data_IF_950273122737
#
_entry.id   IF_950273122737
#
_cell.length_a   1.000
_cell.length_b   1.000
_cell.length_c   1.000
_cell.angle_alpha   90.00
_cell.angle_beta   90.00
_cell.angle_gamma   90.00
#
_symmetry.space_group_name_H-M   'P 1'
#
loop_
_entity.id
_entity.type
_entity.pdbx_description
1 polymer ?
#
# COMPACT_ATOMS: atom_id res chain seq x y z
N UNK A 1 -0.27 -7.58 9.31
CA UNK A 1 -1.18 -6.84 8.21
C UNK A 1 -1.62 -7.93 7.37
N UNK A 2 -0.68 -8.50 6.52
CA UNK A 2 -1.00 -9.76 5.50
C UNK A 2 -1.96 -11.08 6.42
N UNK A 3 -0.97 -11.23 7.54
CA UNK A 3 -1.62 -12.76 8.31
C UNK A 3 -2.91 -12.28 8.48
N UNK A 4 -2.97 -11.15 9.15
CA UNK A 4 -4.15 -10.83 9.46
C UNK A 4 -5.51 -10.34 8.71
N UNK A 5 -5.28 -10.51 7.39
CA UNK A 5 -6.14 -10.55 6.26
C UNK A 5 -6.05 -11.92 6.04
N UNK A 6 -5.33 -12.68 6.47
CA UNK A 6 -5.41 -14.29 6.11
C UNK A 6 -4.48 -14.86 4.85
N UNK A 7 -3.82 -13.76 4.86
CA UNK A 7 -2.49 -14.52 3.27
C UNK A 7 -1.56 -15.69 4.58
N UNK A 8 -1.15 -16.38 4.02
CA UNK A 8 0.27 -16.59 4.39
C UNK A 8 1.57 -15.94 3.78
N UNK A 9 2.62 -16.09 4.25
CA UNK A 9 3.96 -16.01 3.71
C UNK A 9 4.85 -17.22 2.90
N UNK A 10 5.70 -16.85 2.30
CA UNK A 10 5.71 -17.71 1.35
C UNK A 10 7.31 -17.20 0.79
N UNK A 11 8.83 -17.23 1.48
CA UNK A 11 9.90 -16.92 0.91
C UNK A 11 9.98 -16.76 -0.92
N UNK A 12 9.69 -18.20 -1.08
CA UNK A 12 9.96 -18.00 -2.76
C UNK A 12 8.56 -17.12 -3.82
N UNK A 13 7.95 -16.71 -2.68
CA UNK A 13 7.00 -15.59 -3.86
C UNK A 13 7.36 -14.47 -3.33
N UNK A 14 8.18 -13.95 -2.88
CA UNK A 14 8.62 -12.65 -2.55
C UNK A 14 9.47 -12.21 -3.33
N UNK A 15 9.10 -12.25 -4.69
CA UNK A 15 9.64 -11.71 -6.15
C UNK A 15 10.54 -9.83 -5.88
N UNK A 16 9.48 -9.22 -5.61
CA UNK A 16 9.49 -7.45 -5.84
C UNK A 16 10.85 -7.25 -4.75
N UNK A 17 11.80 -6.37 -4.87
CA UNK A 17 13.09 -6.01 -4.51
C UNK A 17 12.07 -4.25 -4.29
N UNK A 18 12.00 -4.24 -2.67
CA UNK A 18 11.70 -2.80 -2.39
C UNK A 18 12.45 -1.74 -2.56
N UNK A 19 12.34 -0.81 -2.55
CA UNK A 19 13.25 0.41 -2.91
C UNK A 19 12.96 1.94 -1.78
N UNK A 20 14.02 2.53 -1.97
CA UNK A 20 14.33 3.76 -0.48
C UNK A 20 14.90 3.24 0.52
N UNK A 21 14.63 2.89 1.62
CA UNK A 21 14.84 3.14 3.02
C UNK A 21 14.32 1.63 3.42
N UNK A 22 13.66 0.94 2.31
CA UNK A 22 13.38 -0.34 2.72
C UNK A 22 14.29 -1.42 1.25
N UNK A 23 15.28 -1.03 0.82
CA UNK A 23 15.71 -1.10 -0.51
C UNK A 23 16.33 -2.67 -0.35
N UNK A 24 16.71 -3.27 1.02
CA UNK A 24 17.51 -4.74 1.35
C UNK A 24 16.42 -5.48 1.30
N UNK A 25 15.34 -4.93 0.86
CA UNK A 25 14.06 -5.89 1.19
C UNK A 25 13.31 -7.03 0.61
N UNK A 26 13.12 -7.84 0.47
CA UNK A 26 12.42 -8.55 -0.37
C UNK A 26 10.65 -8.28 -0.12
N UNK A 27 9.35 -8.51 -0.62
CA UNK A 27 8.06 -8.60 -0.64
C UNK A 27 7.34 -9.42 -1.49
N UNK A 28 6.31 -10.05 -1.08
CA UNK A 28 5.36 -10.55 -1.95
C UNK A 28 4.27 -9.61 -2.48
N UNK A 29 3.65 -9.53 -3.51
CA UNK A 29 2.25 -8.92 -4.28
C UNK A 29 1.51 -9.65 -3.54
N UNK A 30 1.43 -8.22 -2.71
CA UNK A 30 -0.56 -8.79 -2.08
C UNK A 30 -1.86 -7.42 -2.88
N UNK A 31 -2.39 -8.25 -2.85
CA UNK A 31 -3.91 -7.60 -3.77
C UNK A 31 -5.06 -7.62 -2.34
N UNK A 32 -5.44 -6.71 -1.99
CA UNK A 32 -6.69 -6.21 -1.36
C UNK A 32 -7.68 -5.24 -2.02
N UNK A 33 -9.04 -6.09 -1.90
CA UNK A 33 -10.38 -4.77 -2.06
C UNK A 33 -10.19 -3.75 -0.63
N UNK A 34 -9.49 -2.48 -1.14
CA UNK A 34 -9.63 -1.56 -0.21
C UNK A 34 -10.87 -0.69 -0.63
N UNK A 35 -11.47 -0.31 1.15
CA UNK A 35 -12.59 0.88 1.09
C UNK A 35 -11.86 1.91 1.67
N UNK A 36 -12.12 3.03 1.62
CA UNK A 36 -11.14 4.12 1.71
C UNK A 36 -12.85 5.24 2.52
N UNK A 37 -13.01 5.43 3.58
CA UNK A 37 -14.09 6.04 3.86
C UNK A 37 -15.41 5.77 3.10
N UNK A 38 -16.54 6.50 2.51
CA UNK A 38 -17.41 6.49 1.59
C UNK A 38 -16.97 6.59 0.06
N UNK A 39 -15.68 6.15 -0.34
CA UNK A 39 -15.26 5.97 -1.60
C UNK A 39 -15.70 4.53 -2.25
N UNK A 40 -15.75 4.17 -3.62
CA UNK A 40 -16.72 2.67 -3.92
C UNK A 40 -15.25 2.22 -3.81
N UNK A 41 -15.40 0.83 -2.94
CA UNK A 41 -14.12 -0.16 -2.50
C UNK A 41 -13.43 -0.32 -4.10
N UNK A 42 -11.84 -0.27 -4.06
CA UNK A 42 -11.43 -0.61 -5.24
C UNK A 42 -9.97 -1.87 -4.80
N UNK A 43 -9.85 -2.40 -5.83
CA UNK A 43 -8.49 -3.30 -5.64
C UNK A 43 -7.29 -2.66 -5.59
N UNK A 44 -6.33 -2.54 -5.24
CA UNK A 44 -5.25 -2.11 -4.52
C UNK A 44 -3.72 -3.42 -4.37
N UNK A 45 -2.98 -3.22 -5.09
CA UNK A 45 -1.63 -3.82 -5.23
C UNK A 45 -0.70 -3.34 -4.14
N UNK A 46 -0.13 -4.37 -3.17
CA UNK A 46 0.93 -3.74 -1.84
C UNK A 46 1.97 -4.90 -2.19
N UNK A 47 3.17 -4.37 -2.03
CA UNK A 47 4.60 -4.82 -1.16
C UNK A 47 4.33 -5.54 -0.31
N UNK A 48 3.82 -6.60 0.12
CA UNK A 48 4.06 -7.28 1.43
C UNK A 48 5.74 -7.74 1.32
N UNK A 49 5.73 -7.51 2.81
CA UNK A 49 7.20 -7.74 3.39
C UNK A 49 7.36 -8.38 4.97
N UNK A 50 8.21 -9.49 5.13
CA UNK A 50 8.09 -9.95 6.30
C UNK A 50 8.68 -9.14 7.63
N UNK A 51 9.48 -7.88 7.31
CA UNK A 51 9.35 -6.92 8.89
C UNK A 51 8.67 -6.72 9.30
N UNK A 52 8.93 -6.50 11.04
CA UNK A 52 8.12 -6.63 11.83
C UNK A 52 7.24 -5.03 11.97
N UNK A 53 6.43 -4.74 11.81
CA UNK A 53 5.87 -3.27 12.25
C UNK A 53 6.38 -2.67 11.19
N UNK A 54 6.41 -3.05 10.04
CA UNK A 54 6.29 -2.23 8.97
C UNK A 54 5.21 -1.57 8.51
N UNK A 55 5.19 -0.12 8.45
CA UNK A 55 4.15 0.97 8.39
C UNK A 55 3.18 0.59 7.10
N UNK A 56 2.18 0.90 6.93
CA UNK A 56 1.57 1.16 6.03
C UNK A 56 1.85 1.94 4.64
N UNK A 57 2.37 1.74 3.68
CA UNK A 57 2.79 2.75 2.63
C UNK A 57 1.87 3.34 1.46
N UNK A 58 1.10 3.87 1.46
CA UNK A 58 0.56 4.51 0.55
C UNK A 58 1.23 5.28 -0.56
N UNK A 59 1.57 4.79 -1.60
CA UNK A 59 2.97 5.08 -2.39
C UNK A 59 2.35 6.17 -3.60
N UNK A 60 3.39 6.46 -4.37
CA UNK A 60 3.20 6.49 -5.91
C UNK A 60 2.35 5.65 -6.83
N UNK A 61 3.04 4.48 -6.83
CA UNK A 61 2.81 2.92 -7.27
C UNK A 61 1.39 2.52 -6.95
N UNK A 62 0.55 2.49 -7.41
CA UNK A 62 -1.09 1.90 -7.35
C UNK A 62 -1.74 2.81 -6.65
N UNK A 63 -1.68 3.73 -5.40
CA UNK A 63 -2.29 4.40 -4.44
C UNK A 63 -2.47 6.29 -5.36
N UNK A 64 -1.38 6.36 -5.24
CA UNK A 64 -1.38 7.70 -6.41
C UNK A 64 -1.90 7.60 -7.64
N UNK A 65 -2.00 6.17 -8.06
CA UNK A 65 -2.77 6.22 -9.30
C UNK A 65 -4.43 6.17 -9.38
N UNK A 66 -4.70 5.62 -8.38
CA UNK A 66 -6.31 5.83 -8.04
C UNK A 66 -6.89 7.09 -7.56
N UNK A 67 -6.24 7.53 -6.70
CA UNK A 67 -6.43 8.69 -6.21
C UNK A 67 -5.61 9.77 -6.20
N UNK A 68 -6.23 11.07 -6.45
CA UNK A 68 -5.64 12.60 -6.45
C UNK A 68 -5.24 12.73 -4.77
N UNK A 69 -4.05 13.13 -3.98
CA UNK A 69 -3.38 13.32 -2.76
C UNK A 69 -3.08 14.72 -3.00
N UNK A 70 -3.47 15.07 -1.97
CA UNK A 70 -3.09 16.69 -1.49
C UNK A 70 -2.53 16.60 -0.06
N UNK A 71 -1.46 16.69 0.09
CA UNK A 71 -1.05 17.24 1.83
C UNK A 71 -0.71 18.54 2.23
N UNK A 72 -1.64 18.55 3.74
CA UNK A 72 -1.55 20.02 4.63
C UNK A 72 -0.95 19.70 5.34
N UNK A 73 0.44 19.90 5.45
CA UNK A 73 1.69 19.47 6.67
C UNK A 73 2.01 20.13 7.57
N UNK A 74 1.25 21.76 7.60
CA UNK A 74 1.10 22.64 8.60
C UNK A 74 -0.17 21.60 9.37
N UNK A 75 -1.25 21.34 9.26
CA UNK A 75 -2.58 20.82 9.44
C UNK A 75 -2.17 19.21 9.82
N UNK A 76 -0.98 18.47 9.79
CA UNK A 76 -0.91 17.39 9.97
C UNK A 76 -2.07 16.14 9.01
N UNK A 77 -2.80 16.97 8.06
CA UNK A 77 -3.94 15.75 7.24
C UNK A 77 -3.48 16.43 5.83
N UNK A 78 -4.07 15.17 4.87
CA UNK A 78 -3.98 15.23 3.42
C UNK A 78 -5.84 14.77 3.24
N UNK A 79 -5.71 15.26 2.36
CA UNK A 79 -7.34 14.94 1.53
C UNK A 79 -6.83 13.73 0.63
N UNK A 80 -7.78 12.97 0.04
CA UNK A 80 -8.33 12.34 -1.47
C UNK A 80 -9.40 12.28 -1.90
N UNK A 81 -8.89 12.15 -3.06
CA UNK A 81 -10.14 11.94 -4.31
C UNK A 81 -10.08 11.10 -5.42
N UNK A 82 -10.87 10.33 -5.83
CA UNK A 82 -10.52 9.11 -6.93
C UNK A 82 -10.23 10.14 -8.24
N UNK A 83 -8.96 9.48 -8.83
CA UNK A 83 -8.71 10.74 -10.14
C UNK A 83 -9.94 10.65 -11.08
N UNK A 84 -10.02 11.37 -11.87
CA UNK A 84 -11.28 12.02 -12.19
C UNK A 84 -10.92 10.90 -13.95
N UNK A 85 -11.80 10.10 -13.80
CA UNK A 85 -11.69 9.68 -15.28
C UNK A 85 -11.01 10.51 -16.92
#
# INVERSE_FOLDING_TARGET
MGLQLGATWNDGKAIIQLAGNLGSQSAIPFFAIVQVGDIAPLRLAFAWTNIPNAPLILGQVNFFMEFDVCFYRSKMEFEIKPKSQ
#
